data_IF_573640621514
#
_entry.id   IF_573640621514
#
_cell.length_a   1.000
_cell.length_b   1.000
_cell.length_c   1.000
_cell.angle_alpha   90.00
_cell.angle_beta   90.00
_cell.angle_gamma   90.00
#
_symmetry.space_group_name_H-M   'P 1'
#
loop_
_entity.id
_entity.type
_entity.pdbx_description
1 polymer ?
#
# COMPACT_ATOMS: atom_id res chain seq x y z
N UNK A 1 -21.90 3.78 -1.15
CA UNK A 1 -21.15 3.20 -2.30
C UNK A 1 -20.93 1.59 -1.83
N UNK A 2 -21.33 0.42 -2.11
CA UNK A 2 -20.90 -0.41 -1.46
C UNK A 2 -19.44 -0.85 -2.53
N UNK A 3 -17.97 -0.69 -1.96
CA UNK A 3 -16.83 -0.93 -2.75
C UNK A 3 -16.45 -1.90 -2.64
N UNK A 4 -16.83 -2.64 -4.21
CA UNK A 4 -16.47 -4.27 -4.15
C UNK A 4 -15.15 -4.61 -4.24
N UNK A 5 -13.96 -4.76 -3.17
CA UNK A 5 -12.82 -4.92 -3.75
C UNK A 5 -12.52 -6.53 -3.72
N UNK A 6 -12.17 -6.80 -4.87
CA UNK A 6 -11.68 -8.20 -4.92
C UNK A 6 -10.48 -8.31 -5.17
N UNK A 7 -9.69 -9.15 -4.10
CA UNK A 7 -8.43 -9.35 -4.60
C UNK A 7 -8.41 -10.76 -4.93
N UNK A 8 -7.05 -10.54 -6.10
CA UNK A 8 -7.50 -11.62 -7.24
C UNK A 8 -5.80 -12.31 -6.82
N UNK A 9 -5.43 -13.53 -6.49
CA UNK A 9 -4.22 -14.03 -5.82
C UNK A 9 -3.84 -14.72 -7.53
N UNK A 10 -2.88 -15.11 -8.27
CA UNK A 10 -2.15 -15.32 -9.24
C UNK A 10 -0.67 -16.17 -8.86
N UNK A 11 -0.60 -16.88 -8.83
CA UNK A 11 1.16 -17.53 -8.14
C UNK A 11 1.44 -17.82 -6.83
N UNK A 12 1.88 -19.12 -7.00
CA UNK A 12 2.61 -19.08 -5.08
C UNK A 12 3.44 -17.89 -4.33
N UNK A 13 3.94 -16.83 -5.20
CA UNK A 13 4.55 -16.08 -4.07
C UNK A 13 3.19 -15.08 -3.87
N UNK A 14 3.18 -14.12 -2.88
CA UNK A 14 2.23 -13.58 -2.49
C UNK A 14 2.62 -11.58 -2.95
N UNK A 15 3.12 -11.82 -3.59
CA UNK A 15 3.88 -10.76 -4.04
C UNK A 15 3.23 -9.15 -4.79
N UNK A 16 2.19 -10.10 -5.36
CA UNK A 16 0.93 -9.07 -6.06
C UNK A 16 -0.10 -9.22 -5.65
N UNK A 17 -0.73 -7.58 -5.66
CA UNK A 17 -2.18 -7.56 -5.36
C UNK A 17 -2.64 -6.68 -6.04
N UNK A 18 -3.81 -7.35 -6.61
CA UNK A 18 -4.67 -6.59 -7.84
C UNK A 18 -6.10 -6.40 -6.56
N UNK A 19 -6.48 -4.54 -7.08
CA UNK A 19 -7.66 -4.12 -6.28
C UNK A 19 -8.45 -3.66 -7.91
N UNK A 20 -9.72 -4.24 -7.99
CA UNK A 20 -11.07 -3.97 -8.57
C UNK A 20 -11.94 -3.22 -7.40
N UNK A 21 -11.90 -1.87 -7.98
CA UNK A 21 -12.88 -0.61 -7.64
C UNK A 21 -13.72 -0.40 -9.04
N UNK A 22 -14.49 -0.24 -9.21
CA UNK A 22 -15.33 -0.15 -10.42
C UNK A 22 -15.52 1.30 -10.59
N UNK A 23 -14.76 1.47 -11.98
CA UNK A 23 -13.97 1.44 -12.94
C UNK A 23 -12.45 1.42 -12.58
N UNK A 24 -11.92 1.43 -11.94
CA UNK A 24 -10.28 1.89 -11.21
C UNK A 24 -10.58 0.12 -10.78
N UNK A 25 -9.17 -0.20 -11.89
CA UNK A 25 -7.86 -1.58 -11.64
C UNK A 25 -6.27 -1.02 -11.06
N UNK A 26 -6.20 -1.48 -9.71
CA UNK A 26 -4.89 -1.06 -9.02
C UNK A 26 -3.90 -2.18 -9.22
N UNK A 27 -3.22 -2.50 -9.13
CA UNK A 27 -1.87 -3.44 -9.02
C UNK A 27 -0.47 -2.91 -7.82
N UNK A 28 -0.56 -3.95 -7.55
CA UNK A 28 0.78 -3.73 -6.11
C UNK A 28 1.42 -5.14 -6.48
N UNK A 29 2.94 -4.67 -6.93
CA UNK A 29 3.54 -5.74 -6.98
C UNK A 29 5.33 -5.41 -6.97
N UNK A 30 5.87 -6.45 -6.10
CA UNK A 30 7.41 -6.44 -6.29
C UNK A 30 8.07 -6.72 -7.93
N UNK A 31 8.78 -6.15 -7.72
CA UNK A 31 9.95 -6.02 -9.30
C UNK A 31 10.27 -7.48 -9.86
N UNK A 32 10.33 -7.81 -8.85
CA UNK A 32 11.10 -9.51 -9.14
C UNK A 32 9.78 -10.66 -10.01
N UNK A 33 8.58 -10.00 -9.56
CA UNK A 33 7.60 -10.65 -10.21
C UNK A 33 6.92 -10.45 -11.50
N UNK A 34 8.00 -9.07 -12.03
CA UNK A 34 7.32 -9.01 -13.49
C UNK A 34 6.81 -9.72 -14.39
N UNK A 35 7.31 -11.14 -14.22
CA UNK A 35 7.39 -12.01 -15.10
C UNK A 35 6.08 -12.83 -15.34
N UNK A 36 5.27 -12.23 -13.86
CA UNK A 36 3.62 -12.86 -13.31
C UNK A 36 2.99 -11.47 -13.69
N UNK A 37 3.15 -10.23 -13.37
CA UNK A 37 2.43 -9.12 -14.33
C UNK A 37 2.22 -9.12 -15.47
N UNK A 38 3.15 -9.79 -16.50
CA UNK A 38 3.10 -9.67 -17.91
C UNK A 38 2.06 -10.45 -18.16
N UNK A 39 1.67 -11.40 -17.08
CA UNK A 39 0.23 -12.10 -17.73
C UNK A 39 -0.94 -11.92 -17.13
N UNK A 40 -1.03 -10.55 -16.47
CA UNK A 40 -2.16 -10.26 -15.67
C UNK A 40 -2.95 -9.28 -17.10
N UNK A 41 -4.31 -9.15 -17.16
CA UNK A 41 -4.91 -8.96 -18.46
C UNK A 41 -5.15 -6.98 -17.74
N UNK A 42 -5.16 -6.40 -16.73
CA UNK A 42 -4.16 -5.43 -16.14
C UNK A 42 -3.47 -4.57 -16.26
N UNK A 43 -2.43 -5.85 -17.16
CA UNK A 43 -1.08 -4.71 -17.42
C UNK A 43 -1.14 -4.66 -19.21
N UNK A 44 -2.46 -4.72 -19.65
CA UNK A 44 -2.48 -4.62 -20.92
C UNK A 44 -3.37 -3.72 -21.32
N UNK A 45 -3.81 -2.50 -20.41
CA UNK A 45 -4.41 -1.69 -20.17
C UNK A 45 -3.71 -0.10 -20.68
N UNK A 46 -4.17 0.81 -20.74
CA UNK A 46 -3.44 2.05 -20.80
C UNK A 46 -3.78 2.02 -18.97
N UNK A 47 -3.24 3.13 -18.43
CA UNK A 47 -2.69 3.84 -17.28
C UNK A 47 -1.55 4.18 -17.01
N UNK A 48 -1.87 4.37 -15.68
CA UNK A 48 -0.40 5.25 -15.10
C UNK A 48 0.23 4.14 -14.04
N UNK A 49 1.91 4.67 -13.94
CA UNK A 49 2.56 3.04 -13.06
C UNK A 49 3.69 4.31 -12.17
N UNK A 50 3.92 3.91 -11.25
CA UNK A 50 4.73 4.52 -9.97
C UNK A 50 5.59 3.45 -9.62
N UNK A 51 7.01 3.63 -10.21
CA UNK A 51 7.89 2.65 -9.24
C UNK A 51 8.66 3.82 -8.19
N UNK A 52 8.72 2.25 -7.26
CA UNK A 52 9.13 2.98 -6.03
C UNK A 52 10.59 2.24 -5.70
N UNK A 53 11.19 2.72 -5.47
CA UNK A 53 12.58 3.10 -4.69
C UNK A 53 12.87 3.14 -2.81
N UNK A 54 13.87 2.87 -2.97
CA UNK A 54 14.18 3.23 -1.38
C UNK A 54 13.80 4.72 -1.28
N UNK A 55 15.00 5.50 -1.91
CA UNK A 55 15.01 7.31 -2.10
C UNK A 55 14.18 8.12 -3.15
N UNK A 56 14.10 7.28 -4.10
CA UNK A 56 13.43 8.03 -5.66
C UNK A 56 11.96 7.31 -5.63
N UNK A 57 11.46 7.69 -6.65
CA UNK A 57 10.13 7.54 -7.07
C UNK A 57 10.20 7.72 -8.82
N UNK A 58 9.40 7.26 -9.23
CA UNK A 58 9.30 7.35 -10.44
C UNK A 58 7.88 7.67 -11.14
N UNK A 59 7.34 8.47 -12.11
CA UNK A 59 5.60 8.27 -12.54
C UNK A 59 5.74 8.51 -13.70
N UNK A 60 5.41 7.17 -14.46
CA UNK A 60 4.91 7.29 -15.81
C UNK A 60 3.50 7.58 -16.46
N UNK A 61 3.26 7.28 -17.60
CA UNK A 61 2.19 6.39 -18.04
C UNK A 61 2.20 5.89 -19.12
N UNK A 62 0.91 5.39 -19.81
CA UNK A 62 1.37 4.43 -21.07
C UNK A 62 -0.10 4.34 -21.31
N UNK A 63 -0.29 5.14 -23.00
CA UNK A 63 -1.28 5.17 -23.78
C UNK A 63 -1.84 3.71 -24.27
N UNK A 64 -0.82 2.75 -24.45
CA UNK A 64 -1.39 1.30 -24.68
C UNK A 64 -1.13 0.29 -23.05
N UNK A 65 -0.20 -0.44 -23.79
CA UNK A 65 -0.16 -1.40 -22.69
C UNK A 65 1.07 -0.83 -21.77
N UNK A 66 0.59 -1.01 -20.27
CA UNK A 66 1.79 -0.53 -19.12
C UNK A 66 2.81 -1.67 -19.41
N UNK A 67 2.86 -2.99 -19.42
CA UNK A 67 3.80 -4.15 -19.10
C UNK A 67 4.85 -3.38 -20.16
N UNK A 68 4.44 -2.67 -21.48
CA UNK A 68 5.26 -2.43 -22.27
C UNK A 68 6.44 -1.46 -21.46
N UNK A 69 5.94 -0.42 -20.85
CA UNK A 69 6.53 0.60 -19.95
C UNK A 69 7.50 -0.24 -18.94
N UNK A 70 7.04 -0.91 -17.94
CA UNK A 70 7.47 -1.76 -16.98
C UNK A 70 8.71 -2.77 -17.28
N UNK A 71 8.67 -3.21 -18.25
CA UNK A 71 10.08 -4.09 -19.54
C UNK A 71 11.08 -2.99 -19.80
N UNK A 72 10.54 -2.00 -20.49
CA UNK A 72 11.26 -1.04 -20.42
C UNK A 72 12.28 -0.49 -19.24
N UNK A 73 11.53 0.05 -18.34
CA UNK A 73 12.34 0.57 -17.06
C UNK A 73 12.71 -1.17 -16.44
N UNK A 74 12.75 -2.04 -16.34
CA UNK A 74 13.25 -3.01 -15.83
C UNK A 74 14.80 -3.54 -16.08
N UNK A 75 14.85 -2.92 -17.66
CA UNK A 75 16.18 -2.99 -18.51
C UNK A 75 17.36 -1.83 -18.19
N UNK A 76 16.57 -0.59 -17.59
CA UNK A 76 17.09 0.51 -17.80
C UNK A 76 17.25 1.38 -16.36
N UNK A 77 16.19 0.84 -15.35
CA UNK A 77 16.25 1.33 -14.11
C UNK A 77 16.49 0.22 -13.14
N UNK A 78 17.71 0.11 -12.46
CA UNK A 78 17.77 -1.22 -11.19
C UNK A 78 17.78 -0.77 -9.85
N UNK A 79 17.06 0.21 -9.54
CA UNK A 79 17.36 0.85 -8.43
C UNK A 79 15.67 0.47 -8.05
N UNK A 80 14.55 0.29 -8.42
CA UNK A 80 13.55 0.23 -8.21
C UNK A 80 12.86 -1.31 -8.02
N UNK A 81 12.33 -1.74 -6.70
CA UNK A 81 11.70 -2.43 -6.20
C UNK A 81 10.15 -2.95 -6.25
N UNK A 82 9.53 -2.05 -6.18
CA UNK A 82 8.25 -1.95 -6.28
C UNK A 82 7.56 -1.11 -7.34
N UNK A 83 6.40 -1.50 -7.91
CA UNK A 83 5.48 -0.92 -8.74
C UNK A 83 3.82 -0.72 -8.83
N UNK A 84 3.32 0.40 -8.16
CA UNK A 84 2.21 0.43 -8.11
C UNK A 84 1.73 1.01 -9.61
N UNK A 85 0.74 0.20 -10.25
CA UNK A 85 0.23 0.51 -11.62
C UNK A 85 -1.42 0.51 -11.55
N UNK A 86 -2.15 1.46 -12.27
CA UNK A 86 -3.48 1.73 -12.06
C UNK A 86 -4.06 2.36 -13.56
N UNK A 87 -5.30 1.55 -13.72
CA UNK A 87 -5.80 1.95 -15.23
C UNK A 87 -7.19 2.06 -14.72
N UNK A 88 -8.30 1.89 -15.65
CA UNK A 88 -9.48 1.61 -16.11
C UNK A 88 -9.60 0.19 -16.67
N UNK A 89 -10.83 -0.34 -16.18
CA UNK A 89 -11.11 -2.20 -16.45
C UNK A 89 -11.21 -2.22 -17.89
N UNK A 90 -12.31 -1.10 -18.23
CA UNK A 90 -12.71 -1.12 -19.26
C UNK A 90 -11.14 -0.55 -20.64
N UNK A 91 -10.49 -0.29 -20.23
CA UNK A 91 -9.69 0.04 -21.26
C UNK A 91 -9.51 1.56 -21.59
N UNK A 92 -10.87 2.92 -21.43
CA UNK A 92 -10.60 3.59 -21.76
C UNK A 92 -9.93 4.75 -21.16
N UNK A 93 -8.89 5.18 -21.21
CA UNK A 93 -7.89 5.86 -20.90
C UNK A 93 -7.70 6.58 -22.09
N UNK A 94 -7.92 7.94 -22.14
CA UNK A 94 -7.45 8.60 -23.48
C UNK A 94 -6.03 9.41 -23.09
N UNK A 95 -5.60 10.06 -24.27
CA UNK A 95 -3.77 10.34 -23.68
C UNK A 95 -3.73 11.68 -22.79
N UNK A 96 -5.07 12.34 -23.64
CA UNK A 96 -5.15 13.98 -22.52
C UNK A 96 -5.39 13.29 -21.03
N UNK A 97 -5.75 12.26 -20.52
CA UNK A 97 -6.50 11.97 -19.27
C UNK A 97 -4.99 11.14 -18.70
N UNK A 98 -4.38 10.15 -19.27
CA UNK A 98 -3.09 9.83 -19.10
C UNK A 98 -1.95 11.15 -18.38
N UNK A 99 -1.86 11.90 -19.07
CA UNK A 99 -0.74 13.26 -19.77
C UNK A 99 -1.11 13.70 -18.14
N UNK A 100 -2.47 14.45 -18.19
CA UNK A 100 -3.24 14.97 -16.89
C UNK A 100 -2.80 14.21 -15.57
N UNK A 101 -3.01 12.89 -15.46
CA UNK A 101 -2.52 12.11 -14.38
C UNK A 101 -1.07 12.06 -13.74
N UNK A 102 -0.84 11.83 -14.90
CA UNK A 102 1.10 11.93 -14.90
C UNK A 102 1.41 13.25 -14.33
N UNK A 103 1.41 14.58 -15.18
CA UNK A 103 1.62 15.70 -14.28
C UNK A 103 1.06 15.67 -13.31
N UNK A 104 -0.20 15.96 -12.75
CA UNK A 104 -0.58 15.81 -11.42
C UNK A 104 0.17 15.27 -10.47
N UNK A 105 0.45 13.79 -10.61
CA UNK A 105 1.09 13.29 -9.68
C UNK A 105 2.42 13.57 -9.46
N UNK A 106 3.10 13.88 -10.87
CA UNK A 106 4.16 14.68 -10.58
C UNK A 106 4.24 15.85 -9.53
N UNK A 107 3.98 16.70 -10.13
CA UNK A 107 4.03 17.82 -8.94
C UNK A 107 3.51 17.78 -7.83
N UNK A 108 2.40 16.61 -7.49
CA UNK A 108 2.15 16.53 -5.71
C UNK A 108 3.40 15.80 -5.78
N UNK A 109 4.30 15.10 -6.23
CA UNK A 109 5.56 14.71 -5.16
C UNK A 109 6.33 15.28 -5.22
N UNK A 110 6.62 16.33 -6.39
CA UNK A 110 7.30 17.18 -5.53
C UNK A 110 6.91 18.53 -4.65
N UNK A 111 5.57 19.26 -4.69
CA UNK A 111 5.44 19.42 -3.83
C UNK A 111 5.32 19.14 -2.07
N UNK A 112 5.81 18.00 -2.25
CA UNK A 112 5.48 17.30 -1.00
C UNK A 112 7.16 17.02 -0.76
N UNK A 113 7.87 17.12 -1.47
CA UNK A 113 9.52 17.39 -1.40
C UNK A 113 10.18 15.42 -1.30
N UNK A 114 9.32 15.20 -2.36
CA UNK A 114 9.89 13.47 -2.66
C UNK A 114 10.16 13.52 -4.18
N UNK A 115 11.60 12.49 -3.40
CA UNK A 115 12.54 13.07 -5.11
C UNK A 115 11.52 12.19 -5.95
N UNK A 116 11.74 11.89 -7.37
CA UNK A 116 11.34 11.73 -8.58
C UNK A 116 12.52 12.09 -9.58
N UNK A 117 12.81 10.32 -9.80
CA UNK A 117 14.10 10.36 -11.04
C UNK A 117 13.27 10.79 -12.49
N UNK A 118 11.83 11.44 -12.60
CA UNK A 118 11.62 12.01 -13.88
C UNK A 118 12.44 12.87 -14.44
N UNK A 119 12.90 12.55 -15.84
CA UNK A 119 13.57 13.41 -16.81
C UNK A 119 12.49 14.70 -17.11
N UNK A 120 11.35 14.76 -17.15
CA UNK A 120 10.46 15.85 -17.34
C UNK A 120 9.42 15.63 -16.66
N UNK A 121 9.14 17.02 -16.66
CA UNK A 121 7.48 17.26 -16.03
C UNK A 121 6.52 16.35 -16.56
N UNK A 122 6.18 15.61 -17.58
CA UNK A 122 5.09 14.64 -18.39
C UNK A 122 4.82 15.79 -19.38
N UNK A 123 3.96 15.55 -20.52
CA UNK A 123 3.62 15.62 -21.36
C UNK A 123 2.45 16.78 -21.64
N UNK A 124 2.27 17.80 -22.16
CA UNK A 124 0.67 18.34 -21.89
C UNK A 124 0.23 18.34 -22.74
N UNK A 125 -1.35 17.61 -22.86
CA UNK A 125 -2.45 18.09 -23.63
C UNK A 125 -3.67 18.40 -23.68
N UNK A 126 -4.28 18.72 -24.19
CA UNK A 126 -5.73 19.37 -24.14
C UNK A 126 -6.36 18.88 -23.58
N UNK A 127 -6.89 18.63 -22.20
CA UNK A 127 -8.37 18.12 -21.79
C UNK A 127 -9.43 18.74 -21.66
N UNK A 128 -10.47 18.16 -21.36
CA UNK A 128 -11.61 19.01 -21.66
C UNK A 128 -12.33 18.54 -20.02
N UNK A 129 -13.04 19.38 -19.39
CA UNK A 129 -13.98 19.64 -18.45
C UNK A 129 -14.38 18.06 -17.78
N UNK A 130 -14.98 16.96 -18.57
CA UNK A 130 -15.43 15.87 -17.70
C UNK A 130 -14.76 15.22 -18.31
N UNK A 131 -13.63 15.20 -19.04
CA UNK A 131 -12.38 14.31 -18.81
C UNK A 131 -11.17 14.44 -17.82
N UNK A 132 -11.12 15.40 -17.79
CA UNK A 132 -10.67 15.86 -16.15
C UNK A 132 -11.35 15.73 -15.38
N UNK A 133 -12.58 15.48 -15.03
CA UNK A 133 -13.32 15.44 -13.66
C UNK A 133 -13.22 13.83 -13.13
N UNK A 134 -13.02 13.09 -14.73
CA UNK A 134 -13.44 11.82 -14.53
C UNK A 134 -11.70 10.81 -14.42
N UNK A 135 -11.29 11.57 -14.49
CA UNK A 135 -9.40 11.76 -14.14
C UNK A 135 -9.32 11.73 -12.95
N UNK A 136 -10.04 12.95 -12.23
CA UNK A 136 -9.82 13.51 -10.84
C UNK A 136 -10.76 12.12 -9.86
N UNK A 137 -11.44 11.88 -10.45
CA UNK A 137 -12.52 10.70 -9.58
C UNK A 137 -11.65 9.93 -9.07
N UNK A 138 -10.84 9.15 -10.75
CA UNK A 138 -10.26 7.83 -10.80
C UNK A 138 -8.72 7.77 -9.68
N UNK A 139 -8.26 9.01 -9.78
CA UNK A 139 -7.10 9.39 -8.76
C UNK A 139 -7.52 9.17 -7.69
N UNK A 140 -8.93 10.26 -6.59
CA UNK A 140 -9.13 9.95 -5.39
C UNK A 140 -9.53 8.62 -5.52
N UNK A 141 -9.99 7.70 -5.68
CA UNK A 141 -10.36 6.29 -5.34
C UNK A 141 -8.75 5.48 -5.67
N UNK A 142 -7.90 5.84 -6.37
CA UNK A 142 -6.34 5.21 -5.91
C UNK A 142 -6.02 5.62 -4.83
N UNK A 143 -5.57 7.02 -4.53
CA UNK A 143 -5.34 7.34 -3.26
C UNK A 143 -5.90 7.18 -2.13
N UNK A 144 -7.32 6.91 -2.07
CA UNK A 144 -8.23 6.45 -1.29
C UNK A 144 -7.95 5.27 -0.78
N UNK A 145 -8.33 4.42 -2.25
CA UNK A 145 -7.92 2.74 -1.76
C UNK A 145 -6.32 2.70 -0.91
N UNK A 146 -5.22 3.54 -2.07
CA UNK A 146 -3.99 2.91 -1.26
C UNK A 146 -3.68 3.41 -0.28
N UNK A 147 -4.54 4.29 0.85
CA UNK A 147 -4.19 4.98 1.67
C UNK A 147 -5.39 4.02 3.14
N UNK A 148 -6.00 3.71 2.54
CA UNK A 148 -7.83 3.18 3.43
C UNK A 148 -7.75 1.80 3.09
N UNK A 149 -7.02 1.29 2.14
CA UNK A 149 -7.12 -0.56 1.90
C UNK A 149 -5.87 -1.10 2.24
N UNK A 150 -4.90 -0.60 1.31
CA UNK A 150 -3.79 -0.78 0.85
C UNK A 150 -2.59 -0.43 2.44
N UNK A 151 -3.00 0.59 3.09
CA UNK A 151 -2.23 1.51 3.89
C UNK A 151 -0.26 1.77 3.76
N UNK A 152 -0.72 2.34 2.57
CA UNK A 152 0.32 2.83 1.57
C UNK A 152 -0.30 4.62 1.61
N UNK A 153 0.23 5.23 2.09
CA UNK A 153 0.39 6.70 1.89
C UNK A 153 1.63 6.74 0.94
N UNK A 154 1.00 6.75 -0.50
CA UNK A 154 1.92 7.01 -1.59
C UNK A 154 2.97 8.34 -1.29
N UNK A 155 2.96 9.40 -0.72
CA UNK A 155 3.12 10.78 -0.12
C UNK A 155 3.66 11.05 1.37
N UNK A 156 3.79 9.78 1.90
CA UNK A 156 4.64 9.93 2.92
C UNK A 156 6.05 9.90 2.42
N UNK A 157 6.55 10.96 3.23
CA UNK A 157 8.43 11.23 3.24
C UNK A 157 8.45 10.25 4.41
N UNK A 158 9.08 8.86 3.61
CA UNK A 158 9.92 8.24 4.73
C UNK A 158 10.73 9.33 5.12
N UNK A 159 10.64 9.56 6.31
CA UNK A 159 11.40 10.11 7.92
C UNK A 159 12.44 8.96 7.54
N UNK A 160 13.80 9.28 6.65
CA UNK A 160 15.24 8.35 6.53
C UNK A 160 14.81 7.52 8.03
N UNK A 161 14.69 5.88 7.81
CA UNK A 161 14.79 5.17 9.14
C UNK A 161 16.18 5.18 9.41
N UNK A 162 16.96 5.74 9.82
CA UNK A 162 17.97 5.84 10.27
C UNK A 162 17.52 5.33 12.07
N UNK A 163 18.17 3.99 12.23
CA UNK A 163 18.15 3.12 13.52
C UNK A 163 17.74 4.38 14.41
N UNK A 164 16.32 4.38 14.65
CA UNK A 164 16.24 5.17 15.87
C UNK A 164 17.12 4.96 17.02
N UNK A 165 18.33 5.10 17.68
CA UNK A 165 18.60 5.21 18.71
C UNK A 165 18.04 4.71 20.05
N UNK A 166 17.49 3.73 20.47
CA UNK A 166 16.94 3.13 21.62
C UNK A 166 16.40 3.92 22.87
N UNK A 167 17.33 5.23 22.72
CA UNK A 167 17.54 6.00 24.16
C UNK A 167 16.76 7.18 23.81
N UNK A 168 15.38 7.90 22.84
CA UNK A 168 15.15 8.97 22.57
C UNK A 168 13.56 8.23 22.21
N UNK A 169 13.03 7.45 22.99
CA UNK A 169 11.25 7.19 23.43
C UNK A 169 10.96 8.06 24.37
N UNK A 170 11.15 9.52 24.78
CA UNK A 170 10.64 10.02 26.04
C UNK A 170 9.23 10.03 26.20
N UNK A 171 8.55 8.95 27.01
CA UNK A 171 7.65 8.85 28.03
C UNK A 171 6.15 9.45 27.29
N UNK A 172 5.66 9.14 26.40
CA UNK A 172 4.36 9.13 25.91
C UNK A 172 3.73 7.37 25.87
N UNK A 173 2.90 7.39 26.55
CA UNK A 173 2.07 6.23 26.55
C UNK A 173 0.95 5.72 25.52
N UNK A 174 0.48 5.17 25.01
CA UNK A 174 -0.11 4.71 24.08
C UNK A 174 -1.52 3.68 25.14
N UNK A 175 -2.21 4.10 24.82
CA UNK A 175 -3.51 3.55 25.55
C UNK A 175 -4.82 3.27 24.33
N UNK A 176 -5.22 1.78 24.66
CA UNK A 176 -5.94 1.33 23.74
C UNK A 176 -6.73 0.59 24.55
N UNK A 177 -8.21 0.61 24.12
CA UNK A 177 -9.89 0.21 24.65
C UNK A 177 -10.13 -0.64 23.83
N UNK A 178 -10.31 -2.11 24.05
CA UNK A 178 -11.04 -2.64 23.15
C UNK A 178 -11.69 -3.53 23.54
N UNK A 179 -13.00 -4.17 23.22
CA UNK A 179 -13.98 -5.06 23.80
C UNK A 179 -14.02 -4.92 25.54
N UNK A 180 -13.68 -3.66 26.47
CA UNK A 180 -13.87 -3.76 27.80
C UNK A 180 -12.27 -3.99 28.14
N UNK A 181 -11.44 -4.12 27.13
CA UNK A 181 -10.26 -4.93 27.73
C UNK A 181 -9.12 -3.36 27.55
N UNK A 182 -7.97 -3.61 28.72
CA UNK A 182 -7.59 -2.08 28.59
C UNK A 182 -6.16 -2.76 27.94
N UNK A 183 -5.19 -1.60 27.32
CA UNK A 183 -3.64 -2.09 26.80
C UNK A 183 -3.14 -0.82 26.83
N UNK A 184 -2.02 -0.67 27.74
CA UNK A 184 -0.95 0.14 27.69
C UNK A 184 0.54 0.00 27.30
N UNK A 185 1.30 0.52 26.18
CA UNK A 185 2.72 0.57 26.13
C UNK A 185 3.20 1.95 25.74
N UNK A 186 4.78 1.63 25.92
CA UNK A 186 5.37 3.08 25.93
C UNK A 186 5.70 3.27 24.20
N UNK A 187 5.17 2.56 23.36
CA UNK A 187 5.23 2.90 21.75
C UNK A 187 4.46 2.67 21.26
N UNK A 188 3.35 3.21 20.24
CA UNK A 188 2.52 3.10 19.03
C UNK A 188 2.31 1.26 18.63
N UNK A 189 3.95 0.88 18.05
CA UNK A 189 4.17 -0.44 17.43
C UNK A 189 4.03 -1.53 18.46
N UNK A 190 4.16 -1.10 19.77
CA UNK A 190 3.86 -2.24 20.87
C UNK A 190 2.64 -2.43 21.37
N UNK A 191 1.96 -1.18 21.38
CA UNK A 191 0.57 -1.35 21.34
C UNK A 191 0.17 -1.74 20.40
N UNK A 192 0.12 -1.85 18.92
CA UNK A 192 -0.38 -2.27 17.97
C UNK A 192 0.11 -4.09 18.15
N UNK A 193 1.50 -4.44 18.42
CA UNK A 193 1.44 -5.89 18.27
C UNK A 193 0.79 -6.25 19.40
N UNK A 194 0.71 -6.04 20.93
CA UNK A 194 -0.01 -6.11 21.99
C UNK A 194 -1.44 -6.57 21.86
N UNK A 195 -2.62 -5.60 20.76
CA UNK A 195 -3.73 -5.39 20.62
C UNK A 195 -4.02 -6.71 19.48
N UNK A 196 -2.66 -6.56 18.35
CA UNK A 196 -3.36 -7.45 17.15
C UNK A 196 -2.72 -9.06 17.81
N UNK A 197 -1.87 -9.29 18.77
CA UNK A 197 -2.15 -10.66 19.85
C UNK A 197 -2.55 -10.93 20.09
N UNK A 198 -4.04 -9.93 21.03
CA UNK A 198 -4.58 -10.26 21.63
C UNK A 198 -6.03 -10.47 21.10
N UNK A 199 -6.44 -9.93 19.32
CA UNK A 199 -7.20 -10.15 18.28
C UNK A 199 -7.23 -11.59 17.82
N UNK A 200 -6.06 -11.97 16.99
CA UNK A 200 -5.47 -12.51 16.12
C UNK A 200 -5.71 -14.20 16.51
N UNK A 201 -5.43 -14.39 18.08
CA UNK A 201 -4.92 -15.48 18.69
C UNK A 201 -6.54 -16.09 19.64
N UNK A 202 -7.17 -14.83 19.14
CA UNK A 202 -8.87 -15.66 19.67
C UNK A 202 -9.85 -16.20 18.75
N UNK A 203 -10.14 -17.31 18.70
CA UNK A 203 -11.52 -17.44 17.59
C UNK A 203 -12.56 -16.82 17.15
N UNK A 204 -12.91 -16.39 17.70
CA UNK A 204 -13.65 -15.44 17.60
C UNK A 204 -13.99 -14.30 16.79
N UNK A 205 -12.74 -13.78 17.04
CA UNK A 205 -12.54 -12.66 16.07
C UNK A 205 -11.52 -12.91 15.14
N UNK A 206 -10.74 -14.09 14.98
CA UNK A 206 -9.87 -14.70 13.72
C UNK A 206 -10.93 -15.00 12.21
N UNK A 207 -12.03 -15.43 12.87
CA UNK A 207 -12.94 -15.57 11.30
C UNK A 207 -13.10 -15.30 10.94
N UNK A 208 -13.71 -13.67 11.31
CA UNK A 208 -13.76 -12.26 11.18
C UNK A 208 -12.78 -11.84 10.13
N UNK A 209 -11.55 -12.11 10.64
CA UNK A 209 -10.48 -11.42 9.94
C UNK A 209 -9.68 -12.18 9.20
N UNK A 210 -9.88 -13.21 8.38
CA UNK A 210 -9.44 -14.19 7.23
C UNK A 210 -8.67 -13.17 6.22
N UNK A 211 -9.40 -12.28 5.92
CA UNK A 211 -8.71 -11.51 5.18
C UNK A 211 -7.56 -10.52 5.50
N UNK A 212 -7.26 -10.59 6.42
CA UNK A 212 -6.37 -10.11 7.01
C UNK A 212 -4.76 -10.84 7.49
N UNK A 213 -4.94 -12.31 7.25
CA UNK A 213 -4.29 -13.53 7.13
C UNK A 213 -3.77 -13.98 6.21
N UNK A 214 -2.59 -14.49 5.77
CA UNK A 214 -1.97 -15.06 4.54
C UNK A 214 -1.53 -16.61 5.03
N UNK A 215 -1.23 -17.56 3.73
CA UNK A 215 -0.35 -18.46 4.51
C UNK A 215 0.96 -18.24 4.20
N UNK A 216 1.57 -17.33 3.41
CA UNK A 216 2.40 -16.77 3.37
C UNK A 216 3.23 -15.67 4.28
N UNK A 217 4.17 -15.00 3.83
CA UNK A 217 5.01 -13.76 4.38
C UNK A 217 3.90 -12.38 5.05
N UNK A 218 3.28 -12.18 6.09
CA UNK A 218 3.01 -11.29 6.22
C UNK A 218 3.64 -9.81 5.23
N UNK A 219 2.17 -9.45 4.97
CA UNK A 219 2.16 -7.82 4.29
C UNK A 219 1.76 -6.65 4.71
N UNK A 220 1.65 -5.59 4.27
CA UNK A 220 1.23 -4.62 4.61
C UNK A 220 -0.30 -4.40 4.34
N UNK A 221 -0.42 -5.27 3.99
CA UNK A 221 -2.10 -5.94 3.56
C UNK A 221 -3.01 -6.96 4.35
N UNK A 222 -2.08 -7.95 4.17
CA UNK A 222 -2.29 -9.05 5.50
C UNK A 222 -1.09 -9.37 6.00
N UNK A 223 -1.54 -8.89 7.03
CA UNK A 223 -0.52 -8.22 8.27
C UNK A 223 -0.47 -9.29 9.09
N UNK A 224 -1.02 -10.64 8.88
CA UNK A 224 -0.80 -11.61 10.03
C UNK A 224 -0.50 -12.76 8.44
N UNK A 225 0.93 -13.83 8.99
CA UNK A 225 0.98 -14.68 8.28
C UNK A 225 1.72 -15.90 8.34
N UNK A 226 2.16 -17.25 7.81
CA UNK A 226 2.76 -17.96 8.68
C UNK A 226 4.58 -18.19 8.16
N UNK A 227 4.82 -17.11 8.01
CA UNK A 227 6.39 -16.88 7.85
C UNK A 227 6.84 -15.59 7.91
N UNK A 228 8.32 -15.31 8.66
CA UNK A 228 8.80 -14.35 9.13
C UNK A 228 9.26 -13.60 7.80
N UNK A 229 9.12 -11.86 7.81
CA UNK A 229 9.80 -11.49 6.41
C UNK A 229 10.58 -10.41 7.48
N UNK A 230 12.10 -10.84 6.61
CA UNK A 230 12.91 -9.96 6.82
C UNK A 230 13.38 -9.03 5.21
N UNK A 231 13.36 -7.31 5.53
CA UNK A 231 13.91 -6.65 4.50
C UNK A 231 15.32 -7.27 4.00
N UNK A 232 15.60 -6.79 2.43
CA UNK A 232 16.75 -6.86 1.76
C UNK A 232 18.12 -6.08 2.92
N UNK A 233 17.50 -5.53 3.31
CA UNK A 233 18.31 -4.79 4.51
C UNK A 233 18.89 -5.27 5.57
N UNK A 234 18.22 -6.56 5.95
CA UNK A 234 18.56 -7.45 7.24
C UNK A 234 17.48 -7.37 8.44
N UNK A 235 16.73 -6.36 8.44
CA UNK A 235 15.75 -5.96 8.86
C UNK A 235 14.61 -6.50 9.36
N UNK A 236 14.67 -7.19 10.41
CA UNK A 236 13.14 -8.36 10.74
C UNK A 236 11.96 -7.15 10.84
N UNK A 237 10.85 -7.47 10.03
CA UNK A 237 9.87 -6.75 9.55
C UNK A 237 8.74 -7.24 10.63
N UNK A 238 9.03 -8.30 11.25
CA UNK A 238 7.61 -8.93 12.08
C UNK A 238 7.91 -9.37 12.98
N UNK A 239 7.22 -9.31 14.22
CA UNK A 239 6.68 -10.17 15.26
C UNK A 239 5.81 -11.79 15.53
N UNK A 240 6.53 -12.78 15.90
CA UNK A 240 6.11 -13.65 16.46
C UNK A 240 5.04 -13.38 17.41
N UNK A 241 3.63 -14.11 17.28
CA UNK A 241 2.23 -14.28 17.57
C UNK A 241 3.10 -15.75 18.60
N UNK A 242 2.22 -15.60 19.77
CA UNK A 242 1.76 -16.90 20.82
C UNK A 242 1.21 -18.21 19.63
N UNK A 243 0.53 -17.90 19.07
CA UNK A 243 0.11 -19.45 17.95
C UNK A 243 0.46 -19.69 17.01
N UNK A 244 2.11 -18.95 17.00
CA UNK A 244 3.33 -19.37 15.85
C UNK A 244 3.31 -18.86 14.91
N UNK A 245 2.22 -17.46 14.59
CA UNK A 245 2.20 -16.88 12.98
C UNK A 245 2.94 -15.54 13.60
N UNK A 246 3.45 -15.12 12.17
CA UNK A 246 3.94 -13.71 12.36
C UNK A 246 3.09 -12.81 11.92
N UNK A 247 3.02 -11.02 12.88
CA UNK A 247 2.68 -9.86 12.55
C UNK A 247 3.55 -9.28 11.92
N UNK A 248 2.92 -8.65 10.58
CA UNK A 248 3.52 -7.39 10.05
C UNK A 248 3.89 -6.36 11.14
N UNK A 249 5.35 -5.82 11.56
CA UNK A 249 4.98 -4.79 12.49
C UNK A 249 6.15 -3.33 12.07
N UNK A 250 6.42 -3.80 10.84
CA UNK A 250 7.20 -2.15 10.72
C UNK A 250 6.41 -1.30 10.02
N UNK A 251 5.33 -0.58 10.76
CA UNK A 251 4.21 0.53 10.50
C UNK A 251 4.86 1.58 10.64
N UNK A 252 3.92 2.60 10.07
CA UNK A 252 4.14 4.28 10.41
C UNK A 252 3.38 4.02 11.43
N UNK A 253 2.74 5.53 12.28
CA UNK A 253 2.09 5.71 13.38
C UNK A 253 1.15 5.99 12.88
N UNK A 254 0.76 7.13 12.13
CA UNK A 254 -0.95 7.10 11.00
C UNK A 254 -1.13 5.81 10.02
N UNK A 255 -0.15 4.54 9.67
CA UNK A 255 -0.19 3.36 9.02
C UNK A 255 -0.93 2.39 10.39
N UNK A 256 -0.20 2.26 11.48
CA UNK A 256 -0.48 1.68 12.56
C UNK A 256 -2.49 1.90 12.96
N UNK A 257 -2.73 3.44 13.35
CA UNK A 257 -3.58 3.64 13.51
C UNK A 257 -5.32 3.43 12.59
N UNK A 258 -4.61 3.42 11.63
CA UNK A 258 -5.20 2.94 9.99
C UNK A 258 -5.52 1.05 10.39
N UNK A 259 -4.47 0.32 10.94
CA UNK A 259 -4.96 -1.03 11.38
C UNK A 259 -5.67 -1.06 12.22
N UNK A 260 -5.88 -0.41 12.99
CA UNK A 260 -6.59 -0.34 14.38
C UNK A 260 -8.30 -0.31 13.83
N UNK A 261 -8.57 1.01 12.74
CA UNK A 261 -9.80 1.38 12.05
C UNK A 261 -10.03 0.44 11.45
N UNK A 262 -9.52 -0.45 10.85
CA UNK A 262 -9.63 -1.96 9.35
C UNK A 262 -9.82 -2.85 10.24
N UNK A 263 -9.49 -3.04 11.09
CA UNK A 263 -9.62 -4.24 12.40
C UNK A 263 -11.27 -4.26 12.98
N UNK A 264 -11.59 -2.74 13.49
CA UNK A 264 -12.22 -2.22 14.37
C UNK A 264 -13.79 -2.08 13.44
N UNK A 265 -13.49 -1.66 11.86
CA UNK A 265 -14.64 -1.98 10.88
C UNK A 265 -14.84 -3.63 10.65
N UNK A 266 -14.13 -4.39 10.64
CA UNK A 266 -14.20 -5.68 10.16
C UNK A 266 -15.01 -6.27 11.05
N UNK A 267 -14.74 -5.97 12.40
CA UNK A 267 -15.18 -6.59 14.01
C UNK A 267 -16.56 -5.76 14.43
N UNK A 268 -16.93 -4.99 13.49
CA UNK A 268 -17.90 -3.98 14.20
C UNK A 268 -17.60 -3.65 15.45
N UNK A 269 -16.62 -3.26 15.99
CA UNK A 269 -16.13 -3.39 17.68
C UNK A 269 -15.00 -2.07 17.61
N UNK A 270 -15.36 -1.10 17.65
CA UNK A 270 -14.69 0.31 18.17
C UNK A 270 -13.53 0.20 18.60
N UNK A 271 -12.13 0.44 18.05
CA UNK A 271 -10.96 0.36 19.30
C UNK A 271 -10.64 1.67 19.37
N UNK A 272 -10.60 2.26 20.58
CA UNK A 272 -10.27 3.35 21.05
C UNK A 272 -8.51 3.30 21.30
N UNK A 273 -8.39 4.63 21.04
CA UNK A 273 -6.67 4.61 21.05
C UNK A 273 -6.46 6.23 22.01
N UNK A 274 -5.62 6.70 22.35
CA UNK A 274 -4.87 7.51 22.95
C UNK A 274 -3.98 7.97 22.35
N UNK A 275 -3.02 8.55 22.35
CA UNK A 275 -1.23 9.25 22.38
C UNK A 275 -1.37 9.96 23.16
N UNK A 276 -0.63 9.45 24.56
CA UNK A 276 -0.39 10.89 25.28
C UNK A 276 1.20 11.77 24.25
#
# INVERSE_FOLDING_TARGET
MTKHIFISKEGNDNSISVFNIEPVVIVIADRKDLSTISKLEEAHIPGIYILLGEDKRYVGQASGEIINRLLQHDKNKDWWHKVIFFGREDGHLDKSQTDYLENKLITKFNDMGLPLDNGTAGNLSYIDKLSKSKANEMLSIVEDTLLNVVNLDLFEVEDDVQAVDPLIEENLGVYIRFNGQSFTQNSARKAYGQLMEYIFTKPIYREKLSQFITDGKPTTVEFVGQFEKISDRGVKLTRELKNGEHLYVNFSRSAIENKFNLVADQLGMPIEVSFS
#
